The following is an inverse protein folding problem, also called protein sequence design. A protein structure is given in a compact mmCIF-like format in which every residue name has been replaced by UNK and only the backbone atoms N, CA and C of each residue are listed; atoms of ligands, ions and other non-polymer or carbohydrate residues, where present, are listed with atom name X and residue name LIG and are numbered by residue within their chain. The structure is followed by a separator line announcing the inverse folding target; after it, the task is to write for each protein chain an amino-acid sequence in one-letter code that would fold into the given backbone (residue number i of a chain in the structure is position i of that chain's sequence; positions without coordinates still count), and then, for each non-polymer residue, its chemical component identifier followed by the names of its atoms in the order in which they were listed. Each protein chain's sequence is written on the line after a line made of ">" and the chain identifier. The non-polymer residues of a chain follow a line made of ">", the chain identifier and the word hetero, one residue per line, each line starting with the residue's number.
data_IF_343601167194
#
_entry.id   IF_343601167194
#
_cell.length_a   1.000
_cell.length_b   1.000
_cell.length_c   1.000
_cell.angle_alpha   90.00
_cell.angle_beta   90.00
_cell.angle_gamma   90.00
#
_symmetry.space_group_name_H-M   'P 1'
#
loop_
_entity.id
_entity.type
_entity.pdbx_description
1 polymer ?
#
# COMPACT_ATOMS: atom_id res chain seq x y z
N UNK A 1 -4.89 -4.60 -34.79
CA UNK A 1 -4.53 -4.07 -33.81
C UNK A 1 -3.16 -4.09 -34.43
N UNK A 2 -2.08 -3.16 -34.15
CA UNK A 2 -0.49 -3.20 -34.69
C UNK A 2 0.04 -3.67 -33.25
N UNK A 3 0.92 -4.80 -33.56
CA UNK A 3 1.66 -5.72 -32.42
C UNK A 3 2.85 -5.09 -31.81
N UNK A 4 3.31 -3.90 -32.62
CA UNK A 4 4.20 -3.06 -31.53
C UNK A 4 3.47 -1.94 -30.81
N UNK A 5 2.51 -1.59 -30.97
CA UNK A 5 1.58 -0.75 -30.50
C UNK A 5 0.84 -1.23 -28.82
N UNK A 6 0.23 -3.51 -29.29
CA UNK A 6 -0.35 -3.64 -28.39
C UNK A 6 1.48 -4.39 -27.13
N UNK A 7 2.80 -4.08 -27.78
CA UNK A 7 3.58 -4.52 -26.80
C UNK A 7 3.93 -3.05 -26.07
N UNK A 8 3.83 -2.19 -26.56
CA UNK A 8 4.23 -0.64 -26.05
C UNK A 8 3.08 -0.50 -24.93
N UNK A 9 1.82 -0.61 -24.82
CA UNK A 9 0.79 -0.78 -24.13
C UNK A 9 1.01 -1.49 -22.94
N UNK A 10 1.60 -3.09 -23.60
CA UNK A 10 1.53 -4.01 -22.40
C UNK A 10 2.74 -3.40 -21.39
N UNK A 11 3.50 -3.16 -21.94
CA UNK A 11 5.02 -2.44 -21.54
C UNK A 11 4.41 -0.86 -20.18
N UNK A 12 3.93 -0.77 -20.90
CA UNK A 12 3.49 0.67 -19.67
C UNK A 12 2.61 0.43 -18.62
N UNK A 13 1.31 -0.32 -19.34
CA UNK A 13 1.17 -1.28 -17.95
C UNK A 13 1.71 -1.66 -16.95
N UNK A 14 2.44 -2.32 -17.74
CA UNK A 14 3.65 -3.01 -16.32
C UNK A 14 4.59 -2.31 -15.40
N UNK A 15 5.10 -1.06 -15.98
CA UNK A 15 5.57 -0.25 -15.26
C UNK A 15 4.76 0.95 -13.89
N UNK A 16 3.38 1.09 -14.61
CA UNK A 16 2.13 2.03 -13.99
C UNK A 16 2.28 0.95 -12.71
N UNK A 17 1.88 -0.54 -12.99
CA UNK A 17 1.59 -1.38 -12.36
C UNK A 17 2.90 -1.78 -10.83
N UNK A 18 3.97 -1.65 -11.50
CA UNK A 18 5.25 -1.60 -10.90
C UNK A 18 5.51 -0.42 -9.71
N UNK A 19 5.48 0.81 -10.22
CA UNK A 19 5.43 1.78 -9.99
C UNK A 19 3.92 2.16 -8.61
N UNK A 20 3.09 1.75 -8.98
CA UNK A 20 1.83 1.93 -7.93
C UNK A 20 2.15 0.63 -6.66
N UNK A 21 2.92 -0.39 -6.97
CA UNK A 21 2.54 -1.45 -5.96
C UNK A 21 3.76 -1.14 -4.95
N UNK A 22 5.13 -0.24 -5.50
CA UNK A 22 6.44 0.30 -5.02
C UNK A 22 5.67 1.61 -3.60
N UNK A 23 4.76 2.77 -4.27
CA UNK A 23 4.27 3.60 -4.04
C UNK A 23 3.58 2.99 -2.85
N UNK A 24 2.70 2.15 -2.83
CA UNK A 24 1.62 1.75 -1.55
C UNK A 24 2.44 1.12 -0.78
N UNK A 25 3.56 0.41 -1.16
CA UNK A 25 4.61 -0.43 -0.08
C UNK A 25 5.26 0.74 1.02
N UNK A 26 5.20 1.75 0.00
CA UNK A 26 6.44 2.99 0.38
C UNK A 26 5.71 3.41 1.57
N UNK A 27 4.40 3.91 1.44
CA UNK A 27 3.08 4.51 2.31
C UNK A 27 3.51 3.68 3.12
N UNK A 28 3.39 2.57 3.12
CA UNK A 28 2.75 1.59 4.55
C UNK A 28 3.90 1.65 5.34
N UNK A 29 4.84 1.60 4.69
CA UNK A 29 6.19 1.51 5.31
C UNK A 29 6.86 2.46 6.21
N UNK A 30 6.48 3.88 5.98
CA UNK A 30 6.15 5.24 6.56
C UNK A 30 5.90 5.17 7.40
N UNK A 31 4.12 4.80 7.24
CA UNK A 31 3.37 4.83 8.37
C UNK A 31 3.57 3.93 9.69
N UNK A 32 3.79 3.17 9.55
CA UNK A 32 4.56 2.05 10.64
C UNK A 32 5.65 2.36 10.87
N UNK A 33 6.70 2.80 10.36
CA UNK A 33 8.67 3.90 10.79
C UNK A 33 7.61 4.96 11.63
N UNK A 34 6.48 5.62 11.60
CA UNK A 34 6.04 6.57 12.60
C UNK A 34 5.31 5.69 13.46
N UNK A 35 5.11 4.82 13.91
CA UNK A 35 4.69 4.02 14.85
C UNK A 35 6.18 3.66 15.73
N UNK A 36 6.87 3.14 14.87
CA UNK A 36 7.88 2.69 15.68
C UNK A 36 8.58 3.88 16.42
N UNK A 37 8.67 4.84 15.49
CA UNK A 37 9.66 6.15 16.10
C UNK A 37 8.90 6.37 17.30
N UNK A 38 7.29 6.13 17.89
CA UNK A 38 6.77 6.93 18.64
C UNK A 38 7.42 6.28 20.24
N UNK A 39 7.96 7.14 21.27
CA UNK A 39 8.34 7.13 22.17
C UNK A 39 6.92 6.50 23.43
N UNK A 40 6.26 4.87 22.39
CA UNK A 40 5.31 4.60 23.47
C UNK A 40 5.94 4.33 24.87
N UNK A 41 4.86 4.80 26.19
CA UNK A 41 4.96 4.35 27.35
C UNK A 41 4.77 3.16 27.91
N UNK A 42 4.29 2.55 27.10
CA UNK A 42 3.25 1.18 27.75
C UNK A 42 2.95 0.42 26.15
N UNK A 43 3.71 -1.04 26.44
CA UNK A 43 3.20 -1.69 25.71
C UNK A 43 2.09 -2.12 24.56
N UNK A 44 0.79 -2.14 25.86
CA UNK A 44 -0.39 -1.73 25.50
C UNK A 44 -0.93 -0.69 24.31
N UNK A 45 -0.05 0.33 24.30
CA UNK A 45 -0.21 1.72 23.73
C UNK A 45 0.39 1.73 22.39
N UNK A 46 1.59 0.69 22.16
CA UNK A 46 2.16 0.68 20.99
C UNK A 46 0.94 -0.72 20.07
N UNK A 47 0.51 -1.64 20.93
CA UNK A 47 0.06 -2.78 20.47
C UNK A 47 -1.59 -1.87 19.62
N UNK A 48 -1.83 -1.07 20.40
CA UNK A 48 -3.35 -0.30 20.42
C UNK A 48 -2.86 0.38 18.57
N UNK A 49 -1.62 1.03 18.58
CA UNK A 49 -1.54 1.99 16.99
C UNK A 49 -1.09 0.66 16.41
N UNK A 50 -0.40 -0.23 16.16
CA UNK A 50 -0.09 -1.39 15.56
C UNK A 50 -1.56 -1.96 14.85
N UNK A 51 -2.70 -1.91 15.61
CA UNK A 51 -3.99 -2.29 15.60
C UNK A 51 -4.58 -1.74 14.89
N UNK A 52 -4.49 -0.35 14.68
CA UNK A 52 -5.41 0.58 13.98
C UNK A 52 -4.57 0.78 12.78
N UNK A 53 -3.35 0.85 12.79
CA UNK A 53 -2.40 1.01 11.38
C UNK A 53 -3.01 -0.67 10.41
N UNK A 54 -3.11 -1.71 11.32
CA UNK A 54 -3.61 -2.61 10.29
C UNK A 54 -4.84 -3.33 10.32
N UNK A 55 -5.76 -2.14 11.07
CA UNK A 55 -7.11 -1.90 10.46
C UNK A 55 -7.49 -0.75 9.00
N UNK A 56 -6.18 0.06 9.10
CA UNK A 56 -6.50 0.78 8.20
C UNK A 56 -6.13 0.11 6.91
N UNK A 57 -4.73 -0.32 6.98
CA UNK A 57 -4.96 -1.29 5.82
C UNK A 57 -5.69 -2.75 5.37
N UNK A 58 -6.08 -2.99 6.47
CA UNK A 58 -7.57 -4.17 5.75
C UNK A 58 -8.65 -3.11 5.69
N UNK A 59 -9.24 -2.26 5.93
CA UNK A 59 -10.54 -1.52 4.91
C UNK A 59 -9.98 -1.16 3.67
N UNK A 60 -8.47 -0.33 3.38
CA UNK A 60 -8.23 0.02 2.32
C UNK A 60 -7.93 -1.34 0.94
N UNK A 61 -8.11 -2.61 1.77
CA UNK A 61 -7.85 -4.05 1.12
C UNK A 61 -9.20 -4.08 0.45
N UNK A 62 -10.18 -4.08 1.15
CA UNK A 62 -11.69 -4.17 1.55
C UNK A 62 -12.06 -3.27 0.38
N UNK A 63 -11.48 -2.24 0.32
CA UNK A 63 -11.93 -0.63 -0.26
C UNK A 63 -11.87 -1.34 -2.16
N UNK A 64 -10.45 -2.10 -2.24
CA UNK A 64 -9.92 -2.12 -3.20
C UNK A 64 -10.59 -3.16 -4.16
N UNK A 65 -10.89 -4.21 -3.61
CA UNK A 65 -11.90 -5.43 -3.88
C UNK A 65 -13.38 -5.29 -3.59
N UNK A 66 -13.99 -4.25 -3.24
CA UNK A 66 -15.55 -4.31 -3.22
C UNK A 66 -15.65 -2.73 -4.14
N UNK A 67 -15.38 -2.00 -4.23
CA UNK A 67 -15.02 -0.83 -5.10
C UNK A 67 -14.59 -0.92 -6.50
N UNK A 68 -13.73 -1.86 -7.15
CA UNK A 68 -13.03 -1.70 -8.08
C UNK A 68 -12.68 -0.51 -9.09
N UNK A 69 -11.47 -0.42 -8.72
CA UNK A 69 -10.97 0.06 -10.27
C UNK A 69 -10.39 -1.01 -10.59
#
# INVERSE_FOLDING_TARGET
>A
MDRKLLEQIKKKVQEELVKKEAETIEYWLKELQKIYAKKHQTLPEFKAEVRQFMERMKNRVEVLKTKGL
#
